data_IF_921154352762
#
_entry.id   IF_921154352762
#
_cell.length_a   1.000
_cell.length_b   1.000
_cell.length_c   1.000
_cell.angle_alpha   90.00
_cell.angle_beta   90.00
_cell.angle_gamma   90.00
#
_symmetry.space_group_name_H-M   'P 1'
#
loop_
_entity.id
_entity.type
_entity.pdbx_description
1 polymer ?
#
# COMPACT_ATOMS: atom_id res chain seq x y z
N UNK A 1 13.52 2.20 -3.25
CA UNK A 1 12.26 1.92 -2.33
C UNK A 1 11.19 2.64 -2.94
N UNK A 2 10.37 1.78 -3.07
CA UNK A 2 9.24 2.63 -3.78
C UNK A 2 7.76 2.13 -3.73
N UNK A 3 6.73 2.85 -3.52
CA UNK A 3 5.80 2.36 -3.15
C UNK A 3 4.35 2.88 -4.06
N UNK A 4 3.69 1.56 -4.77
CA UNK A 4 2.81 1.54 -5.78
C UNK A 4 1.59 1.29 -4.99
N UNK A 5 0.46 2.31 -5.59
CA UNK A 5 -0.82 2.06 -4.92
C UNK A 5 -1.71 1.86 -6.08
N UNK A 6 -2.89 1.38 -6.06
CA UNK A 6 -3.66 1.47 -7.08
C UNK A 6 -5.43 1.37 -6.02
N UNK A 7 -5.84 2.50 -6.82
CA UNK A 7 -7.15 2.53 -6.05
C UNK A 7 -8.17 1.88 -6.63
N UNK A 8 -9.28 1.53 -5.80
CA UNK A 8 -10.98 0.98 -6.44
C UNK A 8 -11.74 1.73 -5.52
N UNK A 9 -12.97 1.88 -5.85
CA UNK A 9 -14.01 2.30 -5.08
C UNK A 9 -13.59 1.96 -3.07
N UNK A 10 -13.85 0.68 -3.14
CA UNK A 10 -14.03 0.28 -1.61
C UNK A 10 -12.50 -0.43 -1.28
N UNK A 11 -11.19 -0.49 -2.36
CA UNK A 11 -10.48 -0.82 -1.98
C UNK A 11 -8.69 -0.48 -2.37
N UNK A 12 -8.00 -0.46 -1.99
CA UNK A 12 -6.23 -0.05 -1.89
C UNK A 12 -5.83 -1.19 -2.07
N UNK A 13 -5.14 -1.03 -3.86
CA UNK A 13 -3.91 -2.28 -3.75
C UNK A 13 -2.62 -1.77 -2.87
N UNK A 14 -1.75 -2.01 -2.32
CA UNK A 14 -0.31 -1.82 -1.86
C UNK A 14 0.66 -2.50 -2.24
N UNK A 15 1.92 -2.10 -2.38
CA UNK A 15 2.58 -2.86 -3.19
C UNK A 15 4.20 -2.00 -2.83
N UNK A 16 5.02 -2.66 -2.02
CA UNK A 16 6.45 -1.31 -1.91
C UNK A 16 7.52 -2.79 -2.51
N UNK A 17 8.20 -1.96 -2.89
CA UNK A 17 9.38 -2.24 -3.66
C UNK A 17 10.66 -1.89 -3.33
N UNK A 18 11.63 -2.85 -3.13
CA UNK A 18 12.90 -2.50 -2.59
C UNK A 18 13.75 -2.20 -3.48
N UNK A 19 14.61 -1.95 -3.40
CA UNK A 19 16.02 -1.51 -4.50
C UNK A 19 16.55 -2.68 -5.42
N UNK A 20 15.87 -4.22 -5.02
CA UNK A 20 16.59 -5.17 -5.94
C UNK A 20 15.21 -5.22 -6.50
N UNK A 21 14.21 -4.72 -6.76
CA UNK A 21 12.90 -4.67 -7.55
C UNK A 21 12.30 -5.33 -7.29
N UNK A 22 12.18 -6.05 -5.94
CA UNK A 22 11.36 -7.57 -5.04
C UNK A 22 10.33 -6.30 -4.34
N UNK A 23 8.91 -7.11 -4.30
CA UNK A 23 8.30 -6.74 -3.67
C UNK A 23 8.10 -7.46 -2.31
N UNK A 24 8.42 -6.11 -0.97
CA UNK A 24 8.44 -6.60 0.31
C UNK A 24 7.25 -6.52 1.16
N UNK A 25 6.15 -5.57 0.73
CA UNK A 25 4.66 -5.72 1.26
C UNK A 25 4.10 -6.04 0.29
N UNK A 26 3.28 -6.71 -0.15
CA UNK A 26 1.52 -6.76 -0.66
C UNK A 26 0.89 -6.84 0.40
N UNK A 27 0.19 -5.76 -0.10
CA UNK A 27 -1.43 -5.60 1.04
C UNK A 27 -2.36 -4.81 -0.30
N UNK A 28 -3.88 -5.35 0.58
CA UNK A 28 -5.27 -4.74 0.23
C UNK A 28 -5.96 -4.02 1.20
N UNK A 29 -6.24 -2.71 0.99
CA UNK A 29 -6.88 -2.14 2.53
C UNK A 29 -7.82 -1.81 1.69
N UNK A 30 -9.05 -1.09 2.88
CA UNK A 30 -10.06 -0.45 2.89
C UNK A 30 -9.58 1.35 2.17
N UNK A 31 -10.71 1.72 1.00
CA UNK A 31 -10.55 2.75 0.45
C UNK A 31 -11.35 3.83 1.46
N UNK A 32 -10.83 3.71 2.85
CA UNK A 32 -12.06 4.33 3.59
C UNK A 32 -10.66 4.97 4.93
N UNK A 33 -11.24 6.03 5.80
CA UNK A 33 -10.19 6.90 6.50
C UNK A 33 -9.26 5.31 7.27
N UNK A 34 -10.07 4.62 7.71
CA UNK A 34 -9.12 3.28 8.36
C UNK A 34 -8.37 2.60 7.47
N UNK A 35 -8.39 2.47 6.41
CA UNK A 35 -7.59 2.19 5.34
C UNK A 35 -6.46 2.97 5.58
N UNK A 36 -6.56 4.21 4.76
CA UNK A 36 -6.03 5.46 5.16
C UNK A 36 -4.59 5.44 6.50
N UNK A 37 -5.06 5.29 7.23
CA UNK A 37 -4.82 5.24 8.63
C UNK A 37 -3.35 3.76 8.66
N UNK A 38 -3.91 3.01 7.97
CA UNK A 38 -3.52 1.54 7.76
C UNK A 38 -2.07 1.87 6.51
N UNK A 39 -2.21 2.81 5.92
CA UNK A 39 -1.49 3.10 5.14
C UNK A 39 -0.46 3.66 5.27
N UNK A 40 -0.73 4.86 6.13
CA UNK A 40 0.06 5.96 6.37
C UNK A 40 1.31 5.07 7.45
N UNK A 41 1.17 4.39 8.46
CA UNK A 41 1.96 2.88 9.15
C UNK A 41 2.61 2.22 8.47
N UNK A 42 2.56 1.89 7.10
CA UNK A 42 3.57 1.47 6.02
C UNK A 42 4.31 2.58 5.53
N UNK A 43 4.35 3.44 5.57
CA UNK A 43 5.26 4.62 5.18
C UNK A 43 6.28 5.29 6.23
N UNK A 44 5.87 4.66 7.55
CA UNK A 44 6.98 5.09 8.70
C UNK A 44 8.17 4.28 9.07
#
# INVERSE_FOLDING_TARGET
MFAGIDSHKDTLAVAVIDDGGRAVVVRQLPNDPAGFTALSALAA
#
